data_IF_000358934823
#
_entry.id   IF_000358934823
#
_cell.length_a   1.000
_cell.length_b   1.000
_cell.length_c   1.000
_cell.angle_alpha   90.00
_cell.angle_beta   90.00
_cell.angle_gamma   90.00
#
_symmetry.space_group_name_H-M   'P 1'
#
loop_
_entity.id
_entity.type
_entity.pdbx_description
1 polymer ?
#
# COMPACT_ATOMS: atom_id res chain seq x y z
N UNK A 1 -5.43 4.84 -18.28
CA UNK A 1 -4.16 4.41 -17.30
C UNK A 1 -4.39 3.19 -17.37
N UNK A 2 -3.89 1.50 -17.30
CA UNK A 2 -4.39 0.57 -17.01
C UNK A 2 -4.20 0.21 -15.17
N UNK A 3 -4.96 -0.82 -15.05
CA UNK A 3 -5.20 -0.23 -13.18
C UNK A 3 -3.89 -1.84 -12.46
N UNK A 4 -4.34 -1.74 -11.36
CA UNK A 4 -3.65 -2.88 -11.19
C UNK A 4 -4.27 -4.12 -11.74
N UNK A 5 -3.18 -5.37 -11.71
CA UNK A 5 -3.68 -6.80 -12.46
C UNK A 5 -4.62 -7.37 -11.48
N UNK A 6 -5.42 -8.52 -12.06
CA UNK A 6 -6.94 -8.71 -11.51
C UNK A 6 -6.18 -9.63 -11.05
N UNK A 7 -5.67 -11.01 -12.13
CA UNK A 7 -5.84 -12.28 -12.06
C UNK A 7 -5.37 -12.88 -11.11
N UNK A 8 -4.21 -12.89 -10.59
CA UNK A 8 -3.57 -13.30 -9.71
C UNK A 8 -2.62 -12.22 -8.22
N UNK A 9 -2.03 -12.71 -7.34
CA UNK A 9 -1.08 -12.51 -6.32
C UNK A 9 -1.72 -12.00 -5.09
N UNK A 10 -0.37 -11.94 -3.96
CA UNK A 10 -0.42 -11.71 -2.38
C UNK A 10 -1.61 -10.56 -2.36
N UNK A 11 -1.41 -9.64 -3.18
CA UNK A 11 -2.23 -8.19 -3.13
C UNK A 11 -3.98 -8.12 -3.42
N UNK A 12 -4.39 -9.15 -4.14
CA UNK A 12 -5.76 -9.53 -3.85
C UNK A 12 -6.25 -10.41 -3.25
N UNK A 13 -5.17 -11.28 -3.04
CA UNK A 13 -5.92 -11.87 -1.36
C UNK A 13 -5.93 -11.16 -0.08
N UNK A 14 -5.38 -10.17 0.10
CA UNK A 14 -4.81 -9.24 1.46
C UNK A 14 -6.10 -8.53 1.46
N UNK A 15 -6.95 -8.06 -0.01
CA UNK A 15 -8.01 -7.13 0.00
C UNK A 15 -9.12 -7.89 1.28
N UNK A 16 -9.46 -6.76 2.04
CA UNK A 16 -10.38 -7.21 3.16
C UNK A 16 -11.16 -6.11 3.01
N UNK A 17 -12.90 -6.67 3.56
CA UNK A 17 -13.46 -5.74 4.65
C UNK A 17 -13.85 -5.53 5.54
N UNK A 18 -13.96 -4.33 6.22
CA UNK A 18 -14.00 -4.06 7.68
C UNK A 18 -15.21 -3.24 7.88
N UNK A 19 -16.18 -3.83 8.33
CA UNK A 19 -17.64 -3.22 9.33
C UNK A 19 -17.00 -2.68 10.46
N UNK A 20 -18.09 -1.44 10.76
CA UNK A 20 -18.12 -1.00 11.94
C UNK A 20 -19.19 -0.21 12.83
N UNK A 21 -19.68 -0.47 13.51
CA UNK A 21 -20.86 0.13 13.53
C UNK A 21 -20.52 0.61 15.35
N UNK A 22 -20.81 2.59 15.28
CA UNK A 22 -20.57 2.99 16.36
C UNK A 22 -21.56 4.09 16.25
N UNK A 23 -22.35 4.44 17.83
CA UNK A 23 -23.25 5.21 17.85
C UNK A 23 -24.09 4.85 16.64
N UNK A 24 -24.75 4.42 16.43
CA UNK A 24 -25.69 4.67 15.16
C UNK A 24 -25.00 4.47 14.06
N UNK A 25 -23.93 5.26 13.38
CA UNK A 25 -22.97 4.96 12.34
C UNK A 25 -22.19 3.48 11.58
N UNK A 26 -22.77 3.40 10.63
CA UNK A 26 -22.44 2.11 10.12
C UNK A 26 -20.98 2.36 8.95
N UNK A 27 -20.06 1.72 9.40
CA UNK A 27 -18.89 2.23 8.64
C UNK A 27 -18.34 1.27 7.74
N UNK A 28 -18.25 1.30 6.68
CA UNK A 28 -17.90 0.14 5.91
C UNK A 28 -16.14 0.54 5.26
N UNK A 29 -15.21 -0.70 5.47
CA UNK A 29 -13.86 0.01 4.53
C UNK A 29 -13.30 -1.01 3.92
N UNK A 30 -12.82 -0.94 3.06
CA UNK A 30 -12.17 -1.89 2.12
C UNK A 30 -10.72 -1.56 2.74
N UNK A 31 -10.19 -2.72 2.60
CA UNK A 31 -8.30 -2.39 3.50
C UNK A 31 -7.17 -3.69 2.79
N UNK A 32 -6.21 -3.46 2.94
CA UNK A 32 -4.94 -4.31 2.16
C UNK A 32 -4.17 -4.32 3.20
N UNK A 33 -3.73 -5.57 3.99
CA UNK A 33 -2.56 -6.11 4.42
C UNK A 33 -0.90 -6.20 3.39
N UNK A 34 -1.02 -6.07 2.51
CA UNK A 34 -0.35 -5.96 1.68
C UNK A 34 0.33 -4.85 1.38
N UNK A 35 1.94 -4.95 1.99
CA UNK A 35 2.80 -3.81 1.70
C UNK A 35 3.24 -2.71 0.47
N UNK A 36 3.20 -4.07 -0.55
CA UNK A 36 3.12 -3.32 -2.02
C UNK A 36 2.00 -2.78 -2.18
N UNK A 37 1.14 -2.80 -1.34
CA UNK A 37 -0.22 -2.05 -1.90
C UNK A 37 -0.43 -0.28 -2.30
N UNK A 38 0.98 -0.16 -1.40
CA UNK A 38 1.35 1.60 -1.29
C UNK A 38 1.61 2.25 -2.67
N UNK A 39 3.35 1.16 -2.77
CA UNK A 39 3.40 1.36 -4.39
C UNK A 39 2.83 1.10 -5.45
N UNK A 40 1.79 0.06 -5.60
CA UNK A 40 1.54 0.27 -6.71
C UNK A 40 0.22 1.46 -6.45
N UNK A 41 -0.38 1.85 -5.66
CA UNK A 41 -1.62 2.44 -5.84
C UNK A 41 -1.16 4.12 -6.18
N UNK A 42 0.45 4.38 -5.65
CA UNK A 42 0.90 5.83 -5.37
C UNK A 42 1.61 5.94 -6.96
N UNK A 43 2.15 4.70 -7.02
CA UNK A 43 3.97 4.81 -7.81
C UNK A 43 4.77 5.08 -6.72
N UNK A 44 6.17 5.16 -7.73
CA UNK A 44 7.61 6.23 -6.50
C UNK A 44 7.64 6.66 -7.54
N UNK A 45 8.78 8.00 -7.29
CA UNK A 45 9.14 8.92 -8.68
C UNK A 45 10.56 8.52 -8.47
N UNK A 46 11.28 8.43 -9.35
CA UNK A 46 12.50 8.48 -9.50
C UNK A 46 13.79 8.61 -8.76
N UNK A 47 14.11 8.39 -7.82
CA UNK A 47 15.26 8.22 -6.91
C UNK A 47 16.65 8.08 -6.83
N UNK A 48 17.36 8.43 -6.26
CA UNK A 48 18.89 7.94 -6.12
C UNK A 48 18.66 6.95 -4.43
N UNK A 49 19.06 5.49 -4.69
CA UNK A 49 19.07 4.60 -3.54
C UNK A 49 20.18 4.51 -3.19
N UNK A 50 20.76 5.21 -2.06
CA UNK A 50 22.13 5.15 -1.33
C UNK A 50 22.42 4.47 0.08
N UNK A 51 23.30 4.18 0.30
CA UNK A 51 23.74 4.07 1.82
C UNK A 51 23.86 5.02 2.60
N UNK A 52 23.23 4.59 3.87
CA UNK A 52 23.25 5.19 4.92
C UNK A 52 24.88 5.80 5.56
N UNK A 53 24.51 6.73 5.93
CA UNK A 53 26.49 6.55 6.97
C UNK A 53 26.71 6.41 7.88
N UNK A 54 25.69 5.49 8.91
CA UNK A 54 25.51 4.44 10.00
C UNK A 54 25.69 3.34 9.59
N UNK A 55 25.58 2.95 7.79
CA UNK A 55 25.55 1.87 7.38
C UNK A 55 26.88 1.67 6.39
N UNK A 56 27.38 2.66 6.39
CA UNK A 56 28.89 2.04 6.00
C UNK A 56 29.44 1.20 6.87
N UNK A 57 30.09 0.33 6.26
CA UNK A 57 31.20 -0.70 6.58
C UNK A 57 32.10 -0.08 7.62
N UNK A 58 31.72 -0.42 8.83
CA UNK A 58 33.05 -0.20 9.99
C UNK A 58 33.27 -1.59 10.43
N UNK A 59 34.19 -1.99 10.92
CA UNK A 59 34.71 -2.71 11.66
C UNK A 59 35.01 -3.00 13.51
N UNK A 60 33.92 -4.04 13.97
CA UNK A 60 34.19 -4.52 14.94
C UNK A 60 35.44 -4.60 15.66
N UNK A 61 35.99 -4.11 16.39
CA UNK A 61 37.19 -5.41 17.11
C UNK A 61 37.13 -5.21 18.93
N UNK A 62 38.01 -5.43 19.09
CA UNK A 62 37.77 -5.39 20.77
C UNK A 62 38.16 -4.47 21.97
N UNK A 63 37.93 -3.46 21.28
CA UNK A 63 38.28 -1.97 21.63
C UNK A 63 37.04 -1.30 21.10
N UNK A 64 35.98 -1.60 20.36
CA UNK A 64 35.02 -1.41 19.75
C UNK A 64 34.88 -1.25 18.20
N UNK A 65 33.74 0.08 17.81
CA UNK A 65 33.60 -0.13 16.92
C UNK A 65 34.81 0.98 15.87
N UNK A 66 35.70 0.67 15.05
CA UNK A 66 36.41 1.14 14.71
C UNK A 66 36.19 1.32 12.87
N UNK A 67 36.38 2.52 12.23
CA UNK A 67 36.95 2.44 10.60
C UNK A 67 37.63 1.42 10.35
N UNK A 68 37.23 0.86 9.27
CA UNK A 68 38.12 -0.16 8.42
C UNK A 68 39.06 0.30 8.06
N UNK A 69 40.62 -0.36 8.49
CA UNK A 69 41.67 0.35 8.21
C UNK A 69 42.32 1.01 6.33
N UNK A 70 43.09 2.01 6.12
CA UNK A 70 42.69 2.55 5.19
C UNK A 70 43.12 1.31 3.59
N UNK A 71 43.96 0.43 3.54
CA UNK A 71 43.80 -0.46 2.02
C UNK A 71 42.41 -0.93 2.37
N UNK A 72 41.83 -1.19 3.64
CA UNK A 72 40.40 -2.13 2.99
C UNK A 72 39.35 -1.07 2.45
N UNK A 73 39.27 0.25 3.12
CA UNK A 73 38.25 1.34 3.16
C UNK A 73 38.67 2.20 1.76
N UNK A 74 39.97 1.58 1.08
CA UNK A 74 39.85 2.08 -0.61
C UNK A 74 39.96 1.14 -1.43
N UNK A 75 39.66 0.14 -1.19
CA UNK A 75 39.11 -1.16 -1.79
C UNK A 75 37.42 -1.34 -1.59
N UNK A 76 36.95 -0.96 -0.97
CA UNK A 76 35.63 -0.86 -0.39
C UNK A 76 35.46 0.97 -1.05
N UNK A 77 35.93 1.93 -1.08
CA UNK A 77 35.47 2.87 -1.51
C UNK A 77 35.46 3.15 -2.83
N UNK A 78 37.05 2.43 -3.70
CA UNK A 78 36.58 2.59 -4.84
C UNK A 78 35.49 1.25 -5.64
N UNK A 79 34.62 0.91 -4.65
CA UNK A 79 33.19 0.72 -4.91
C UNK A 79 32.47 1.04 -4.45
N UNK A 80 32.43 1.93 -2.95
CA UNK A 80 31.23 2.37 -2.66
C UNK A 80 30.01 1.47 -2.36
N UNK A 81 30.38 0.37 -2.55
CA UNK A 81 29.08 -0.57 -2.64
C UNK A 81 27.81 -0.48 -2.03
N UNK A 82 26.62 -0.27 -2.28
CA UNK A 82 25.30 -0.71 -2.29
C UNK A 82 25.62 -2.18 -2.09
N UNK A 83 24.82 -3.18 -1.75
CA UNK A 83 24.56 -4.64 -2.07
C UNK A 83 22.62 -4.96 -2.26
N UNK A 84 22.43 -4.89 -3.67
CA UNK A 84 21.20 -5.50 -3.90
C UNK A 84 21.16 -6.75 -4.37
N UNK A 85 20.44 -7.72 -4.03
CA UNK A 85 19.74 -8.64 -4.33
C UNK A 85 21.70 -9.34 -4.26
N UNK A 86 22.44 -9.24 -3.40
CA UNK A 86 23.57 -10.03 -3.21
C UNK A 86 24.39 -9.43 -4.68
N UNK A 87 24.43 -8.59 -5.02
CA UNK A 87 25.42 -7.37 -5.72
C UNK A 87 25.53 -6.67 -5.38
N UNK A 88 27.29 -6.49 -5.60
CA UNK A 88 27.51 -4.67 -5.21
C UNK A 88 27.51 -3.97 -6.48
N UNK A 89 26.79 -2.90 -6.50
CA UNK A 89 26.20 -1.78 -7.40
C UNK A 89 26.42 -0.57 -6.95
N UNK A 90 27.65 -0.26 -6.65
CA UNK A 90 28.01 1.15 -5.99
C UNK A 90 27.74 1.89 -5.02
N UNK A 91 27.94 3.08 -4.90
CA UNK A 91 27.18 3.96 -3.13
C UNK A 91 26.05 4.61 -3.11
N UNK A 92 25.74 4.77 -5.03
CA UNK A 92 24.37 5.10 -5.00
C UNK A 92 23.68 4.66 -6.48
N UNK A 93 22.60 3.81 -6.79
CA UNK A 93 21.91 3.48 -7.64
C UNK A 93 20.62 4.39 -7.94
N UNK A 94 20.66 5.03 -9.28
CA UNK A 94 19.63 5.68 -9.76
C UNK A 94 18.44 4.32 -10.20
N UNK A 95 16.90 4.50 -9.78
CA UNK A 95 15.96 3.76 -9.76
C UNK A 95 14.79 4.67 -10.45
N UNK A 96 14.39 4.34 -11.56
CA UNK A 96 13.61 5.33 -12.89
C UNK A 96 12.27 5.46 -11.76
N UNK A 97 11.98 4.84 -10.90
CA UNK A 97 10.45 4.51 -10.21
C UNK A 97 9.51 4.24 -10.87
N UNK A 98 8.56 3.79 -9.76
CA UNK A 98 7.68 2.76 -11.06
C UNK A 98 6.15 3.52 -11.09
N UNK A 99 5.38 3.81 -12.25
CA UNK A 99 4.21 3.95 -12.49
C UNK A 99 3.69 3.33 -11.64
N UNK A 100 2.31 4.56 -11.06
CA UNK A 100 1.31 4.15 -10.35
C UNK A 100 0.39 3.59 -11.29
N UNK A 101 -0.31 2.28 -10.62
CA UNK A 101 -1.17 1.28 -11.10
C UNK A 101 -2.66 1.44 -10.22
N UNK A 102 -3.51 2.80 -9.65
CA UNK A 102 -4.22 2.65 -8.88
C UNK A 102 -5.86 1.82 -8.72
N UNK A 103 -5.86 1.43 -7.78
CA UNK A 103 -7.09 0.53 -7.72
C UNK A 103 -7.77 0.72 -6.54
N UNK A 104 -7.61 1.14 -5.38
CA UNK A 104 -8.48 1.59 -4.30
C UNK A 104 -8.92 3.02 -4.70
N UNK A 105 -8.46 4.15 -5.04
CA UNK A 105 -8.92 5.08 -5.06
C UNK A 105 -10.18 5.25 -5.99
N UNK A 106 -9.68 4.69 -7.17
CA UNK A 106 -10.73 4.76 -8.74
C UNK A 106 -11.98 3.97 -8.27
N UNK A 107 -11.72 3.07 -7.37
CA UNK A 107 -12.69 2.25 -7.03
C UNK A 107 -13.90 3.01 -6.27
N UNK A 108 -13.12 3.46 -5.39
CA UNK A 108 -14.14 4.24 -4.20
C UNK A 108 -14.54 5.66 -5.08
N UNK A 109 -13.90 6.24 -6.02
CA UNK A 109 -14.34 7.62 -6.81
C UNK A 109 -15.92 6.92 -7.62
N UNK A 110 -15.66 6.26 -8.82
CA UNK A 110 -16.79 5.31 -9.24
C UNK A 110 -17.82 4.21 -9.18
N UNK A 111 -17.62 3.59 -7.21
CA UNK A 111 -18.30 3.19 -6.93
C UNK A 111 -18.95 3.16 -5.44
N UNK A 112 -18.65 4.78 -4.99
CA UNK A 112 -19.00 4.76 -4.01
C UNK A 112 -20.12 5.21 -3.00
N UNK A 113 -21.35 6.10 -4.55
CA UNK A 113 -22.28 6.42 -4.28
C UNK A 113 -23.60 4.77 -4.62
N UNK A 114 -22.73 4.44 -5.64
CA UNK A 114 -23.74 3.10 -5.57
C UNK A 114 -23.51 1.63 -4.23
N UNK A 115 -22.32 1.93 -4.01
CA UNK A 115 -22.40 1.05 -2.78
C UNK A 115 -23.02 1.50 -1.66
N UNK A 116 -23.60 2.86 -1.40
CA UNK A 116 -24.39 3.80 -0.24
C UNK A 116 -26.28 3.31 -0.70
N UNK A 117 -26.19 3.30 -2.21
CA UNK A 117 -27.35 2.89 -2.62
C UNK A 117 -27.79 1.48 -2.35
N UNK A 118 -26.89 0.28 -2.59
CA UNK A 118 -26.98 -0.85 -2.11
C UNK A 118 -27.39 -1.31 -0.96
N UNK A 119 -26.91 -0.82 -0.05
CA UNK A 119 -26.78 -0.47 1.27
C UNK A 119 -28.02 -0.02 1.68
N UNK A 120 -28.11 0.81 1.36
CA UNK A 120 -29.75 1.45 1.79
C UNK A 120 -30.98 0.19 1.54
N UNK A 121 -30.55 -0.03 0.45
CA UNK A 121 -31.64 -1.05 -0.63
C UNK A 121 -31.42 -2.16 0.26
N UNK A 122 -30.43 -2.98 1.00
CA UNK A 122 -30.66 -3.72 1.55
C UNK A 122 -31.02 -4.07 3.05
N UNK A 123 -30.44 -2.63 3.42
CA UNK A 123 -31.63 -2.72 4.69
C UNK A 123 -32.88 -2.85 4.67
N UNK A 124 -33.34 -1.88 3.79
CA UNK A 124 -34.88 -1.65 2.79
C UNK A 124 -35.78 -2.93 3.03
N UNK A 125 -34.72 -4.04 2.25
CA UNK A 125 -35.36 -5.70 2.15
C UNK A 125 -35.43 -6.06 3.46
N UNK A 126 -34.40 -6.21 4.47
CA UNK A 126 -33.93 -6.85 5.64
C UNK A 126 -34.95 -6.27 6.41
N UNK A 127 -35.32 -4.95 6.48
CA UNK A 127 -36.84 -4.30 7.83
C UNK A 127 -37.92 -5.27 7.28
N UNK A 128 -38.32 -4.74 5.78
CA UNK A 128 -39.43 -5.62 5.32
C UNK A 128 -39.55 -7.21 5.83
N UNK A 129 -38.22 -8.22 5.26
CA UNK A 129 -38.63 -9.63 5.21
C UNK A 129 -38.59 -9.80 6.62
N UNK A 130 -37.63 -9.44 8.04
CA UNK A 130 -37.22 -9.84 9.40
C UNK A 130 -37.87 -9.23 10.27
N UNK A 131 -38.71 -8.12 10.10
CA UNK A 131 -39.46 -7.13 11.00
C UNK A 131 -40.78 -6.60 10.65
N UNK A 132 -41.04 -7.00 9.44
CA UNK A 132 -42.36 -6.82 8.97
C UNK A 132 -42.75 -5.29 9.21
N UNK A 133 -41.24 -4.83 8.30
CA UNK A 133 -42.25 -2.90 8.72
C UNK A 133 -42.16 -2.47 7.19
N UNK A 134 -43.19 -2.01 6.63
CA UNK A 134 -43.50 -1.79 5.83
C UNK A 134 -42.50 -0.52 4.68
N UNK A 135 -41.73 -1.29 4.39
CA UNK A 135 -40.79 0.09 3.25
C UNK A 135 -41.01 0.81 2.18
N UNK A 136 -41.82 0.33 1.50
CA UNK A 136 -42.55 0.65 0.26
C UNK A 136 -42.47 1.77 -0.25
N UNK A 137 -42.67 3.08 0.97
CA UNK A 137 -42.14 4.25 0.31
C UNK A 137 -40.84 4.88 0.78
N UNK A 138 -40.13 4.16 0.90
CA UNK A 138 -38.75 4.42 1.20
C UNK A 138 -38.01 4.58 -0.22
N UNK A 139 -37.38 5.82 -1.03
CA UNK A 139 -36.73 5.33 -2.21
C UNK A 139 -35.37 6.10 -1.49
N UNK A 140 -34.38 4.72 -1.69
CA UNK A 140 -32.90 5.18 -1.31
C UNK A 140 -31.66 5.57 -2.95
N UNK A 141 -32.08 6.72 -3.20
CA UNK A 141 -31.09 7.31 -4.44
C UNK A 141 -29.78 7.80 -3.81
N UNK A 142 -29.08 8.06 -5.05
CA UNK A 142 -27.53 8.96 -4.57
C UNK A 142 -28.00 10.03 -4.45
N UNK A 143 -27.85 11.10 -3.71
CA UNK A 143 -27.98 12.62 -4.24
C UNK A 143 -26.66 12.67 -4.91
N UNK A 144 -26.53 13.68 -6.27
CA UNK A 144 -25.55 13.57 -7.25
C UNK A 144 -24.61 14.51 -6.73
#
# INVERSE_FOLDING_TARGET
KRGAAVDDGDLRESIRISTRNQKGVVTASVKTDDFKAHWIEFGTAAHWISVAAKDTPTRKTRRGEEKVGLKTLNKMMAKGSLQIGGQFVGESVFHPGTRARPFMRPALDNKGQEAIVAAGNYMKARLATKHGLNTSGVTVEADE
#
